data_IF_561354300448
#
_entry.id   IF_561354300448
#
_cell.length_a   1.000
_cell.length_b   1.000
_cell.length_c   1.000
_cell.angle_alpha   90.00
_cell.angle_beta   90.00
_cell.angle_gamma   90.00
#
_symmetry.space_group_name_H-M   'P 1'
#
loop_
_entity.id
_entity.type
_entity.pdbx_description
1 polymer ?
#
# COMPACT_ATOMS: atom_id res chain seq x y z
N UNK A 1 30.19 -7.73 -33.95
CA UNK A 1 29.53 -8.65 -32.64
C UNK A 1 29.54 -7.71 -31.40
N UNK A 2 30.70 -6.75 -31.56
CA UNK A 2 30.54 -6.07 -29.79
C UNK A 2 29.32 -4.78 -29.92
N UNK A 3 29.26 -4.77 -31.06
CA UNK A 3 27.66 -3.66 -31.52
C UNK A 3 26.41 -4.48 -31.08
N UNK A 4 26.31 -5.83 -31.35
CA UNK A 4 25.06 -6.34 -31.00
C UNK A 4 25.10 -6.77 -29.79
N UNK A 5 26.11 -7.10 -29.14
CA UNK A 5 26.23 -7.47 -27.46
C UNK A 5 25.64 -5.98 -26.51
N UNK A 6 26.80 -4.76 -26.90
CA UNK A 6 25.99 -3.77 -26.88
C UNK A 6 24.39 -3.47 -26.68
N UNK A 7 23.71 -3.53 -27.84
CA UNK A 7 22.53 -3.35 -27.92
C UNK A 7 22.08 -4.23 -27.10
N UNK A 8 21.98 -5.62 -27.34
CA UNK A 8 21.04 -6.25 -26.47
C UNK A 8 21.56 -5.98 -24.94
N UNK A 9 22.57 -5.55 -24.51
CA UNK A 9 22.63 -5.13 -22.77
C UNK A 9 21.59 -4.21 -22.69
N UNK A 10 22.19 -2.96 -23.52
CA UNK A 10 20.95 -1.64 -23.44
C UNK A 10 19.85 -1.91 -23.38
N UNK A 11 18.87 -2.99 -24.43
CA UNK A 11 17.68 -3.51 -24.65
C UNK A 11 17.39 -4.63 -23.18
N UNK A 12 18.16 -5.27 -23.10
CA UNK A 12 17.67 -5.88 -21.30
C UNK A 12 18.08 -4.75 -20.15
N UNK A 13 19.13 -4.11 -20.08
CA UNK A 13 18.50 -3.08 -19.00
C UNK A 13 17.44 -2.16 -19.24
N UNK A 14 17.12 -1.91 -20.49
CA UNK A 14 15.37 -1.06 -20.67
C UNK A 14 14.49 -2.34 -20.45
N UNK A 15 14.52 -3.35 -20.77
CA UNK A 15 13.74 -4.51 -20.21
C UNK A 15 13.18 -5.00 -18.57
N UNK A 16 14.53 -4.82 -17.95
CA UNK A 16 14.66 -5.02 -16.67
C UNK A 16 14.36 -3.76 -15.52
N UNK A 17 14.60 -2.54 -16.18
CA UNK A 17 14.04 -1.53 -15.43
C UNK A 17 12.53 -1.10 -15.28
N UNK A 18 12.08 -1.83 -16.53
CA UNK A 18 10.73 -1.17 -17.26
C UNK A 18 9.65 -2.60 -16.85
N UNK A 19 10.14 -3.88 -16.73
CA UNK A 19 9.39 -4.84 -16.24
C UNK A 19 10.03 -5.42 -14.99
N UNK A 20 9.06 -4.77 -13.85
CA UNK A 20 9.17 -5.78 -12.20
C UNK A 20 8.70 -7.20 -12.72
N UNK A 21 9.72 -7.80 -12.22
CA UNK A 21 9.87 -9.45 -12.04
C UNK A 21 9.59 -10.43 -11.02
N UNK A 22 9.50 -9.47 -9.77
CA UNK A 22 9.68 -9.83 -8.36
C UNK A 22 8.40 -8.92 -7.75
N UNK A 23 7.14 -9.57 -6.85
CA UNK A 23 6.53 -8.82 -5.96
C UNK A 23 7.52 -7.91 -5.03
N UNK A 24 7.24 -6.84 -4.63
CA UNK A 24 7.68 -6.35 -3.76
C UNK A 24 7.21 -5.18 -2.81
N UNK A 25 7.17 -5.45 -1.83
CA UNK A 25 6.49 -4.58 -0.66
C UNK A 25 7.12 -3.72 -0.19
N UNK A 26 7.30 -2.53 -0.08
CA UNK A 26 8.24 -1.25 0.07
C UNK A 26 7.25 -0.85 1.11
N UNK A 27 7.64 0.00 2.23
CA UNK A 27 7.41 1.00 3.40
C UNK A 27 7.95 2.10 2.65
N UNK A 28 7.45 3.20 2.61
CA UNK A 28 8.01 4.13 1.65
C UNK A 28 8.01 5.40 3.06
N UNK A 29 9.41 5.72 3.29
CA UNK A 29 9.67 6.66 4.65
C UNK A 29 8.74 8.57 3.96
N UNK A 30 7.81 8.57 5.59
CA UNK A 30 7.05 9.63 4.90
C UNK A 30 7.21 10.42 6.02
N UNK A 31 8.13 10.26 6.79
CA UNK A 31 8.30 10.99 8.24
C UNK A 31 7.10 10.39 9.44
N UNK A 32 6.52 10.85 9.69
CA UNK A 32 5.50 10.64 10.42
C UNK A 32 4.31 9.76 9.66
N UNK A 33 3.78 8.55 9.39
CA UNK A 33 2.24 8.43 9.31
C UNK A 33 3.08 6.92 8.58
N UNK A 34 1.93 6.18 7.42
CA UNK A 34 1.85 5.53 6.90
C UNK A 34 1.94 5.47 5.76
N UNK A 35 2.78 4.98 4.66
CA UNK A 35 2.57 4.81 2.95
C UNK A 35 3.52 3.32 2.90
N UNK A 36 2.60 2.47 2.16
CA UNK A 36 3.41 1.19 1.86
C UNK A 36 2.52 0.91 0.25
N UNK A 37 3.92 0.88 -0.40
CA UNK A 37 3.76 0.17 -2.21
C UNK A 37 4.09 -0.90 -2.05
N UNK A 38 3.17 -1.20 -2.71
CA UNK A 38 3.08 -3.10 -3.34
C UNK A 38 2.67 -3.23 -4.63
N UNK A 39 3.90 -3.62 -5.06
CA UNK A 39 4.11 -3.69 -6.90
C UNK A 39 3.41 -5.39 -7.15
N UNK A 40 3.22 -5.49 -7.92
CA UNK A 40 3.05 -6.88 -8.41
C UNK A 40 3.98 -7.15 -9.45
N UNK A 41 4.44 -8.36 -9.84
CA UNK A 41 5.17 -8.47 -11.25
C UNK A 41 4.39 -8.75 -12.64
N UNK A 42 5.12 -8.57 -13.20
CA UNK A 42 4.88 -8.28 -15.06
C UNK A 42 3.24 -7.23 -14.85
N UNK A 43 3.52 -5.99 -14.61
CA UNK A 43 1.78 -5.28 -14.47
C UNK A 43 0.51 -6.10 -13.70
N UNK A 44 1.08 -7.24 -13.00
CA UNK A 44 -0.72 -7.15 -12.13
C UNK A 44 -1.28 -6.07 -11.38
N UNK A 45 -0.54 -5.13 -10.85
CA UNK A 45 -0.80 -4.53 -9.84
C UNK A 45 -0.04 -3.39 -9.26
N UNK A 46 0.00 -2.09 -9.17
CA UNK A 46 0.59 -1.17 -7.84
C UNK A 46 -0.16 -0.76 -7.22
N UNK A 47 -0.29 -1.01 -5.97
CA UNK A 47 -1.45 -0.71 -4.87
C UNK A 47 -0.71 0.22 -3.67
N UNK A 48 -1.05 1.16 -3.44
CA UNK A 48 -0.70 1.95 -2.32
C UNK A 48 -1.72 1.79 -0.95
N UNK A 49 -1.13 1.73 0.24
CA UNK A 49 -1.76 1.49 1.41
C UNK A 49 -1.58 2.69 1.94
N UNK A 50 -2.19 4.06 2.51
CA UNK A 50 -2.12 5.12 3.03
C UNK A 50 -1.35 5.99 1.78
N UNK A 51 -0.94 7.20 2.57
CA UNK A 51 -0.24 8.34 1.33
C UNK A 51 0.59 8.91 2.42
N UNK A 52 0.46 8.88 3.35
CA UNK A 52 1.31 9.35 4.67
C UNK A 52 0.66 10.91 4.70
N UNK A 53 1.10 12.24 5.01
CA UNK A 53 1.06 13.50 4.96
C UNK A 53 2.07 14.34 5.69
N UNK A 54 2.55 15.56 5.02
CA UNK A 54 3.21 16.47 6.00
C UNK A 54 3.10 18.01 6.06
N UNK A 55 2.87 18.67 6.64
CA UNK A 55 2.74 19.85 6.93
C UNK A 55 3.46 21.17 6.61
N UNK A 56 4.79 21.03 6.55
CA UNK A 56 5.52 21.60 5.81
C UNK A 56 5.50 22.03 3.88
N UNK A 57 5.17 20.59 3.70
CA UNK A 57 5.76 20.21 2.17
C UNK A 57 4.53 19.36 1.71
N UNK A 58 4.14 19.38 0.28
CA UNK A 58 3.54 18.78 -0.61
C UNK A 58 4.55 16.98 -0.52
N UNK A 59 4.10 16.02 0.08
CA UNK A 59 4.50 15.34 0.63
C UNK A 59 4.38 14.00 -0.98
N UNK A 60 3.40 14.40 -1.97
CA UNK A 60 3.08 13.44 -2.99
C UNK A 60 4.29 14.47 -4.09
N UNK A 61 4.32 15.20 -4.64
CA UNK A 61 5.13 15.85 -5.00
C UNK A 61 6.22 15.24 -5.03
N UNK A 62 6.73 15.60 -3.46
CA UNK A 62 8.20 16.17 -3.27
C UNK A 62 8.95 14.33 -3.29
N UNK A 63 8.17 13.33 -2.56
CA UNK A 63 8.76 12.10 -2.28
C UNK A 63 8.03 11.42 -3.25
N UNK A 64 6.56 11.32 -2.93
CA UNK A 64 5.83 10.16 -3.73
C UNK A 64 5.99 9.83 -5.44
N UNK A 65 5.10 10.41 -5.69
CA UNK A 65 5.65 10.57 -7.50
C UNK A 65 6.95 10.44 -7.70
N UNK A 66 8.03 10.72 -7.07
CA UNK A 66 9.65 10.88 -7.80
C UNK A 66 9.62 9.63 -7.17
N UNK A 67 9.27 9.22 -6.07
CA UNK A 67 9.73 7.63 -5.69
C UNK A 67 9.15 6.77 -7.00
N UNK A 68 7.78 7.03 -7.07
CA UNK A 68 6.93 6.01 -8.19
C UNK A 68 7.83 5.84 -9.54
N UNK A 69 7.98 7.14 -9.71
CA UNK A 69 9.03 7.53 -11.42
C UNK A 69 9.95 6.91 -11.31
N UNK A 70 10.79 6.79 -10.22
CA UNK A 70 12.08 6.33 -10.02
C UNK A 70 12.45 4.49 -9.83
N UNK A 71 11.04 3.71 -9.83
CA UNK A 71 10.81 2.97 -9.84
C UNK A 71 9.83 2.39 -11.18
N UNK A 72 10.06 2.93 -11.94
CA UNK A 72 9.00 3.10 -13.47
C UNK A 72 7.36 2.91 -13.18
N UNK A 73 7.13 3.28 -11.95
CA UNK A 73 5.62 3.23 -11.79
C UNK A 73 4.95 4.66 -12.55
N UNK A 74 4.12 4.30 -13.29
CA UNK A 74 3.19 5.53 -14.20
C UNK A 74 1.83 5.56 -13.58
N UNK A 75 1.17 4.81 -13.13
CA UNK A 75 0.17 4.62 -12.39
C UNK A 75 -0.28 4.20 -11.26
N UNK A 76 -0.81 4.12 -9.92
CA UNK A 76 -1.54 2.99 -9.24
C UNK A 76 -2.96 2.37 -9.51
N UNK A 77 -2.92 1.20 -9.63
CA UNK A 77 -3.93 0.93 -10.12
C UNK A 77 -5.18 0.91 -8.79
N UNK A 78 -4.84 0.63 -7.49
CA UNK A 78 -5.47 1.04 -5.99
C UNK A 78 -5.05 1.59 -4.96
N UNK A 79 -5.55 2.94 -4.40
CA UNK A 79 -5.23 3.40 -3.14
C UNK A 79 -6.04 3.32 -2.11
N UNK A 80 -5.87 2.20 -1.31
CA UNK A 80 -6.42 2.26 -0.18
C UNK A 80 -6.01 3.22 1.42
N UNK A 81 -6.73 3.80 1.40
CA UNK A 81 -7.03 4.94 2.64
C UNK A 81 -7.84 4.00 4.18
N UNK A 82 -6.53 3.92 4.98
CA UNK A 82 -6.94 3.02 6.14
C UNK A 82 -7.99 3.92 6.97
N UNK A 83 -7.44 5.18 6.96
CA UNK A 83 -8.76 6.45 7.90
C UNK A 83 -8.80 7.66 7.56
N UNK A 84 -9.05 8.55 8.40
CA UNK A 84 -9.36 9.92 7.34
C UNK A 84 -7.65 10.71 8.63
N UNK A 85 -7.07 10.34 8.64
CA UNK A 85 -6.21 10.96 9.82
C UNK A 85 -5.25 11.67 8.96
N UNK A 86 -4.65 12.94 9.07
CA UNK A 86 -3.90 13.42 7.89
C UNK A 86 -2.71 12.43 7.77
N UNK A 87 -1.80 12.17 8.67
CA UNK A 87 -0.69 11.31 8.65
C UNK A 87 -0.60 10.03 7.43
N UNK A 88 -1.97 9.59 7.35
CA UNK A 88 -2.16 8.24 6.29
C UNK A 88 -3.25 9.22 5.20
N UNK A 89 -4.11 10.18 5.07
CA UNK A 89 -4.68 10.39 3.72
C UNK A 89 -4.20 11.85 3.71
N UNK A 90 -3.19 12.50 4.08
CA UNK A 90 -2.98 14.18 4.16
C UNK A 90 -2.03 14.31 2.37
N UNK A 91 -1.74 13.40 1.82
CA UNK A 91 -0.59 13.80 0.49
C UNK A 91 -1.91 13.04 -0.47
N UNK A 92 -3.28 12.42 -0.30
CA UNK A 92 -4.01 12.23 -1.43
C UNK A 92 -4.27 12.66 -2.31
N UNK A 93 -4.96 14.16 -2.20
CA UNK A 93 -5.46 14.78 -2.94
C UNK A 93 -4.73 15.32 -3.91
N UNK A 94 -2.96 15.85 -3.92
CA UNK A 94 -2.04 16.04 -4.77
C UNK A 94 -1.78 15.34 -5.42
N UNK A 95 -1.67 13.83 -4.19
CA UNK A 95 -1.00 12.82 -5.09
C UNK A 95 -2.06 12.78 -6.43
N UNK A 96 -3.35 12.60 -6.20
CA UNK A 96 -4.62 12.47 -7.53
C UNK A 96 -4.56 13.62 -8.10
N UNK A 97 -4.65 14.91 -8.20
CA UNK A 97 -4.51 15.83 -9.02
C UNK A 97 -2.84 15.94 -9.93
N UNK A 98 -1.84 15.17 -9.16
CA UNK A 98 -0.51 15.31 -9.90
C UNK A 98 0.12 13.73 -10.67
N UNK A 99 -0.88 12.72 -10.52
CA UNK A 99 -0.55 10.94 -10.51
C UNK A 99 -1.59 10.23 -10.93
N UNK A 100 -1.56 9.29 -11.78
CA UNK A 100 -2.76 9.08 -12.37
C UNK A 100 -3.39 7.37 -11.26
N UNK A 101 -3.75 7.68 -10.93
CA UNK A 101 -4.43 7.08 -9.73
C UNK A 101 -6.09 6.59 -10.30
N UNK A 102 -6.20 4.91 -10.51
CA UNK A 102 -7.65 4.27 -10.97
C UNK A 102 -8.47 3.94 -10.10
N UNK A 103 -8.33 3.87 -8.75
CA UNK A 103 -9.24 3.53 -8.15
C UNK A 103 -8.68 3.78 -6.52
N UNK A 104 -9.89 4.54 -5.26
CA UNK A 104 -9.42 4.93 -4.34
C UNK A 104 -10.40 4.18 -3.44
N UNK A 105 -10.22 3.48 -2.24
CA UNK A 105 -10.64 2.72 -1.56
C UNK A 105 -11.03 3.26 -0.10
N UNK A 106 -11.81 3.83 0.41
CA UNK A 106 -11.94 3.98 1.82
C UNK A 106 -12.96 3.57 2.47
N UNK A 107 -14.07 2.50 1.82
CA UNK A 107 -14.89 1.62 2.25
C UNK A 107 -14.40 0.28 2.81
N UNK A 108 -14.98 -0.37 3.67
CA UNK A 108 -14.97 -1.96 3.94
C UNK A 108 -15.14 -2.72 2.24
N UNK A 109 -14.74 -3.33 1.75
CA UNK A 109 -14.79 -4.45 1.08
C UNK A 109 -14.77 -5.79 1.94
N UNK A 110 -15.42 -6.81 1.40
CA UNK A 110 -15.02 -8.37 2.33
C UNK A 110 -13.61 -8.58 1.84
N UNK A 111 -13.67 -8.78 -0.07
CA UNK A 111 -12.40 -9.06 -0.40
C UNK A 111 -12.22 -8.93 -2.14
N UNK A 112 -10.61 -8.53 -2.21
CA UNK A 112 -10.30 -8.23 -3.41
C UNK A 112 -9.16 -8.70 -3.93
N UNK A 113 -9.31 -9.28 -5.17
CA UNK A 113 -7.76 -10.16 -5.78
C UNK A 113 -7.68 -9.60 -7.19
N UNK A 114 -5.94 -9.07 -6.60
CA UNK A 114 -5.42 -8.37 -7.87
C UNK A 114 -4.47 -8.99 -8.59
N UNK A 115 -3.92 -9.84 -9.33
CA UNK A 115 -3.26 -10.48 -9.70
C UNK A 115 -3.06 -11.71 -8.96
N UNK A 116 -1.37 -12.13 -8.37
CA UNK A 116 -1.28 -13.08 -7.14
C UNK A 116 -1.64 -12.47 -5.76
N UNK A 117 -2.18 -11.04 -5.66
CA UNK A 117 -2.56 -10.67 -3.91
C UNK A 117 -3.46 -10.82 -3.85
N UNK A 118 -4.29 -11.28 -2.79
CA UNK A 118 -5.86 -11.52 -2.11
C UNK A 118 -5.75 -10.31 -0.64
N UNK A 119 -6.36 -9.36 -1.05
CA UNK A 119 -6.84 -8.72 0.23
C UNK A 119 -8.03 -9.03 0.98
N UNK A 120 -7.93 -8.74 1.85
CA UNK A 120 -8.92 -9.59 3.03
C UNK A 120 -9.24 -8.60 4.04
N UNK A 121 -10.59 -7.32 4.41
CA UNK A 121 -10.45 -7.00 5.13
C UNK A 121 -11.40 -7.16 5.96
N UNK A 122 -10.30 -7.15 7.96
CA UNK A 122 -11.10 -7.46 8.90
C UNK A 122 -11.76 -6.23 8.96
N UNK A 123 -13.43 -7.08 9.98
CA UNK A 123 -14.49 -5.55 10.19
C UNK A 123 -14.79 -6.56 11.69
N UNK A 124 -14.36 -5.55 12.35
CA UNK A 124 -16.00 -5.76 13.83
C UNK A 124 -17.31 -5.59 13.54
N UNK A 125 -17.97 -6.43 14.58
CA UNK A 125 -19.13 -6.13 14.88
C UNK A 125 -19.76 -4.92 15.34
N UNK A 126 -19.01 -4.58 16.00
CA UNK A 126 -19.00 -2.95 17.05
C UNK A 126 -19.05 -1.97 16.24
N UNK A 127 -19.55 -0.96 16.49
CA UNK A 127 -18.90 0.40 15.99
C UNK A 127 -18.81 1.14 16.61
N UNK A 128 -17.68 1.76 16.36
CA UNK A 128 -16.69 2.81 16.35
C UNK A 128 -17.09 4.37 16.40
N UNK A 129 -17.09 5.45 16.84
CA UNK A 129 -16.95 6.74 16.44
C UNK A 129 -15.40 7.47 16.43
N UNK A 130 -14.69 6.67 17.00
CA UNK A 130 -13.42 7.41 16.30
C UNK A 130 -12.90 7.26 15.25
N UNK A 131 -11.85 8.15 14.94
CA UNK A 131 -11.64 8.15 13.53
C UNK A 131 -9.99 6.92 13.55
N UNK A 132 -8.98 6.70 14.29
CA UNK A 132 -8.53 5.46 13.71
C UNK A 132 -9.33 4.08 14.22
N UNK A 133 -10.26 3.78 15.27
CA UNK A 133 -10.66 3.09 15.38
C UNK A 133 -11.66 2.12 14.30
N UNK A 134 -11.99 3.30 13.18
CA UNK A 134 -12.66 2.90 12.23
C UNK A 134 -11.58 2.28 10.94
N UNK A 135 -9.87 2.50 10.98
CA UNK A 135 -9.07 1.99 10.04
C UNK A 135 -9.50 0.89 9.40
N UNK A 136 -9.39 0.64 8.26
CA UNK A 136 -9.16 -0.68 7.67
C UNK A 136 -8.22 -1.53 7.81
N UNK A 137 -8.69 -2.29 8.50
CA UNK A 137 -7.64 -3.46 8.50
C UNK A 137 -7.72 -4.24 7.99
N UNK A 138 -6.65 -4.69 7.15
CA UNK A 138 -6.59 -5.77 5.81
C UNK A 138 -5.30 -6.77 6.05
N UNK A 139 -6.15 -7.84 6.35
CA UNK A 139 -4.79 -8.98 5.63
C UNK A 139 -4.67 -9.16 4.47
N UNK A 140 -3.01 -9.08 4.23
CA UNK A 140 -2.59 -9.53 2.45
C UNK A 140 -2.37 -10.76 2.34
N UNK A 141 -2.84 -11.77 1.35
CA UNK A 141 -1.78 -12.55 1.02
C UNK A 141 -1.30 -12.56 -0.32
N UNK A 142 0.12 -12.63 -0.12
CA UNK A 142 1.12 -12.83 -1.29
C UNK A 142 1.90 -13.69 -1.45
N UNK A 143 1.75 -14.50 -2.58
CA UNK A 143 2.02 -15.86 -2.40
C UNK A 143 1.85 -16.64 -1.21
N UNK A 144 3.20 -17.05 -0.53
CA UNK A 144 3.00 -17.81 0.80
C UNK A 144 2.99 -17.00 1.94
N UNK A 145 2.93 -15.13 1.64
CA UNK A 145 3.07 -14.44 3.06
C UNK A 145 2.49 -13.84 3.29
N UNK A 146 1.73 -13.91 4.31
CA UNK A 146 0.23 -13.16 5.22
C UNK A 146 1.02 -11.82 5.41
N UNK A 147 0.54 -10.40 5.52
CA UNK A 147 0.38 -9.66 5.98
C UNK A 147 -0.47 -9.09 6.80
N UNK A 148 -0.32 -8.39 7.56
CA UNK A 148 -1.64 -7.68 8.46
C UNK A 148 -1.31 -6.38 8.86
N UNK A 149 -2.72 -5.08 7.63
CA UNK A 149 -2.10 -3.62 8.35
C UNK A 149 -3.05 -3.52 8.80
N UNK A 150 -3.07 -2.87 10.29
CA UNK A 150 -3.62 -2.44 10.94
C UNK A 150 -4.40 -1.00 11.42
N UNK A 151 -3.77 -0.12 10.31
CA UNK A 151 -3.92 1.21 10.55
C UNK A 151 -3.75 1.67 12.03
N UNK A 152 -4.58 2.27 12.46
CA UNK A 152 -4.15 2.65 13.74
C UNK A 152 -5.41 2.67 14.82
N UNK A 153 -6.06 1.42 14.49
CA UNK A 153 -7.12 1.19 15.68
C UNK A 153 -6.17 0.92 16.98
N UNK A 154 -6.93 0.69 18.26
CA UNK A 154 -6.70 0.49 19.67
C UNK A 154 -6.88 -1.01 19.75
N UNK A 155 -5.81 -1.20 21.34
CA UNK A 155 -6.27 -2.47 21.43
C UNK A 155 -7.63 -2.48 21.65
N UNK A 156 -8.96 -2.08 21.91
CA UNK A 156 -10.37 -2.75 22.25
C UNK A 156 -10.97 -3.54 20.83
N UNK A 157 -10.34 -2.19 19.64
CA UNK A 157 -10.82 -3.10 18.41
C UNK A 157 -9.95 -4.37 17.76
N UNK A 158 -8.82 -4.41 19.14
CA UNK A 158 -7.81 -5.80 18.27
C UNK A 158 -8.33 -6.84 18.70
N UNK A 159 -8.82 -6.27 20.28
CA UNK A 159 -9.51 -7.61 21.28
C UNK A 159 -10.77 -8.08 20.46
N UNK A 160 -11.69 -7.10 19.92
CA UNK A 160 -13.17 -7.33 18.88
C UNK A 160 -12.57 -7.96 18.15
N UNK A 161 -11.54 -8.08 16.91
CA UNK A 161 -11.56 -8.97 15.90
C UNK A 161 -10.69 -10.40 16.36
N UNK A 162 -9.83 -9.80 17.67
CA UNK A 162 -9.24 -11.36 17.96
C UNK A 162 -10.96 -12.27 18.65
N UNK A 163 -12.22 -12.15 19.13
CA UNK A 163 -12.97 -12.43 19.55
C UNK A 163 -13.49 -12.93 18.39
N UNK A 164 -13.75 -12.38 17.47
CA UNK A 164 -14.52 -12.66 15.88
C UNK A 164 -13.69 -13.65 15.27
N UNK A 165 -12.39 -13.16 15.30
CA UNK A 165 -11.53 -14.24 14.02
C UNK A 165 -10.49 -15.44 14.88
N UNK A 166 -10.74 -15.20 16.15
CA UNK A 166 -9.49 -16.43 17.09
C UNK A 166 -8.35 -15.55 16.24
N UNK A 167 -6.74 -16.66 16.55
CA UNK A 167 -5.77 -16.72 16.22
C UNK A 167 -5.44 -16.47 14.67
N UNK A 168 -5.09 -14.86 13.82
CA UNK A 168 -4.94 -15.00 12.52
C UNK A 168 -3.61 -15.18 12.63
N UNK A 169 -2.82 -16.32 11.29
CA UNK A 169 -1.79 -16.73 11.51
C UNK A 169 -1.18 -15.21 10.51
N UNK A 170 0.03 -15.07 10.96
CA UNK A 170 0.71 -13.83 9.73
C UNK A 170 1.83 -13.48 10.15
N UNK A 171 2.60 -13.68 9.14
CA UNK A 171 4.49 -13.60 8.97
C UNK A 171 5.31 -12.05 9.44
N UNK A 172 4.01 -10.97 8.78
CA UNK A 172 4.04 -9.47 8.49
C UNK A 172 3.02 -8.87 9.08
N UNK A 173 3.72 -8.12 10.83
CA UNK A 173 2.33 -7.23 11.12
C UNK A 173 2.94 -5.91 10.89
N UNK A 174 2.14 -4.58 10.28
CA UNK A 174 2.30 -3.14 10.64
C UNK A 174 1.74 -2.87 11.33
N UNK A 175 1.95 -2.68 13.06
CA UNK A 175 1.47 -2.49 13.87
C UNK A 175 0.91 -1.23 14.05
N UNK A 176 -0.57 -1.15 14.60
CA UNK A 176 -1.12 0.21 15.04
C UNK A 176 -0.08 1.02 15.42
N UNK A 177 -0.67 2.51 15.03
CA UNK A 177 -0.17 3.39 15.65
C UNK A 177 1.39 3.86 15.69
N UNK A 178 1.93 3.40 14.87
CA UNK A 178 3.48 3.54 13.88
C UNK A 178 4.28 2.40 15.34
N UNK A 179 3.65 1.59 15.77
CA UNK A 179 4.46 0.71 16.93
C UNK A 179 5.28 1.38 18.12
#
# INVERSE_FOLDING_TARGET
>A
FYHCLLISLIIASFIHGKYNIYATVTMIDVGQGDCTLIRLPFHQGNILIDTGGHYDYDLATTTLIPYFQSVGISSLDYVYISHDDFDHCGALESLTQNFKVKNIIRDYEEKRIIGDLTIEMLKSDNQYSDSNDCSLVMKLTLYDYTFLFTGDISVSVEEDLYEKYGKIDIDILKVSHHG
#
